data_IF_180033603320
#
_entry.id   IF_180033603320
#
_cell.length_a   1.000
_cell.length_b   1.000
_cell.length_c   1.000
_cell.angle_alpha   90.00
_cell.angle_beta   90.00
_cell.angle_gamma   90.00
#
_symmetry.space_group_name_H-M   'P 1'
#
loop_
_entity.id
_entity.type
_entity.pdbx_description
1 polymer ?
#
# COMPACT_ATOMS: atom_id res chain seq x y z
N UNK A 1 -2.28 -10.61 18.45
CA UNK A 1 -1.08 -9.79 18.14
C UNK A 1 -2.11 -8.89 17.31
N UNK A 2 -1.46 -7.73 17.95
CA UNK A 2 -2.45 -6.20 17.43
C UNK A 2 -2.05 -5.84 16.50
N UNK A 3 -2.17 -5.63 15.40
CA UNK A 3 -1.11 -4.80 14.32
C UNK A 3 -2.06 -3.46 14.00
N UNK A 4 -0.61 -2.78 13.94
CA UNK A 4 -1.11 -1.09 13.27
C UNK A 4 -1.55 -0.52 12.19
N UNK A 5 -2.05 -0.09 12.14
CA UNK A 5 -3.15 0.12 10.76
C UNK A 5 -3.71 2.33 10.51
N UNK A 6 -2.88 2.47 9.38
CA UNK A 6 -3.43 3.62 8.88
C UNK A 6 -4.85 4.06 7.73
N UNK A 7 -5.78 4.68 7.69
CA UNK A 7 -6.72 4.89 7.00
C UNK A 7 -6.14 6.21 6.10
N UNK A 8 -6.54 6.48 5.06
CA UNK A 8 -6.35 7.94 3.93
C UNK A 8 -7.72 8.60 4.07
N UNK A 9 -6.93 9.74 4.17
CA UNK A 9 -8.12 10.65 5.51
C UNK A 9 -9.15 11.72 4.03
N UNK A 10 -8.65 11.64 2.95
CA UNK A 10 -8.98 12.53 1.43
C UNK A 10 -10.37 11.53 1.79
N UNK A 11 -11.14 12.35 0.95
CA UNK A 11 -12.71 12.38 0.56
C UNK A 11 -12.94 11.44 -0.11
N UNK A 12 -13.67 10.69 0.52
CA UNK A 12 -14.09 8.86 0.32
C UNK A 12 -12.88 7.90 -0.56
N UNK A 13 -11.60 7.95 0.09
CA UNK A 13 -10.98 6.95 -0.26
C UNK A 13 -11.14 6.09 0.78
N UNK A 14 -11.10 4.92 0.08
CA UNK A 14 -11.04 3.72 1.03
C UNK A 14 -9.82 2.58 1.32
N UNK A 15 -8.87 3.44 1.06
CA UNK A 15 -7.20 2.78 1.23
C UNK A 15 -7.18 3.08 2.53
N UNK A 16 -6.60 1.46 3.10
CA UNK A 16 -5.84 0.87 4.20
C UNK A 16 -4.50 0.70 4.14
N UNK A 17 -3.57 1.04 4.90
CA UNK A 17 -2.27 0.11 5.23
C UNK A 17 -2.08 -0.48 6.40
N UNK A 18 -2.19 -1.73 6.22
CA UNK A 18 -1.86 -2.55 7.54
C UNK A 18 -0.18 -2.95 7.57
N UNK A 19 0.17 -2.92 8.96
CA UNK A 19 2.02 -3.13 9.18
C UNK A 19 2.08 -4.52 9.09
N UNK A 20 2.98 -4.70 8.53
CA UNK A 20 3.57 -5.74 7.84
C UNK A 20 4.13 -6.82 8.93
N UNK A 21 3.74 -8.36 9.10
CA UNK A 21 3.99 -9.16 10.02
C UNK A 21 5.93 -9.42 9.97
N UNK A 22 6.68 -9.16 9.13
CA UNK A 22 8.16 -8.99 9.52
C UNK A 22 8.26 -7.71 9.22
N UNK A 23 7.70 -6.51 9.96
CA UNK A 23 8.13 -4.87 10.71
C UNK A 23 9.41 -5.55 11.44
N UNK A 24 10.27 -4.78 11.49
CA UNK A 24 11.46 -5.05 12.27
C UNK A 24 11.58 -4.39 13.90
N UNK A 25 11.71 -5.03 14.57
CA UNK A 25 11.62 -4.42 16.00
C UNK A 25 11.91 -3.52 16.46
N UNK A 26 11.60 -2.26 16.88
CA UNK A 26 11.80 -1.19 17.56
C UNK A 26 11.60 -0.39 16.09
N UNK A 27 11.15 -0.70 15.05
CA UNK A 27 11.37 0.70 13.63
C UNK A 27 9.57 0.97 14.16
N UNK A 28 9.74 2.59 13.72
CA UNK A 28 8.74 3.14 14.38
C UNK A 28 7.35 2.55 13.34
N UNK A 29 6.21 2.66 13.43
CA UNK A 29 5.30 2.53 12.19
C UNK A 29 5.12 3.41 11.31
N UNK A 30 5.08 4.82 11.55
CA UNK A 30 5.31 6.05 10.71
C UNK A 30 6.42 6.03 9.57
N UNK A 31 7.50 5.00 10.25
CA UNK A 31 8.51 5.30 9.23
C UNK A 31 8.07 3.89 8.05
N UNK A 32 7.38 2.89 8.28
CA UNK A 32 6.43 1.81 7.82
C UNK A 32 5.68 2.18 6.43
N UNK A 33 5.27 3.19 6.93
CA UNK A 33 4.33 4.22 6.31
C UNK A 33 4.49 5.09 5.41
N UNK A 34 5.26 5.78 5.53
CA UNK A 34 6.22 6.54 4.80
C UNK A 34 7.19 5.69 3.87
N UNK A 35 7.95 4.91 3.99
CA UNK A 35 7.83 3.71 3.27
C UNK A 35 7.09 2.98 1.99
N UNK A 36 6.02 3.14 2.43
CA UNK A 36 4.50 2.66 1.92
C UNK A 36 4.35 3.88 0.81
N UNK A 37 5.04 5.14 0.75
CA UNK A 37 4.60 6.30 0.13
C UNK A 37 3.42 6.74 0.78
N UNK A 38 3.46 6.77 1.74
CA UNK A 38 2.14 7.21 2.39
C UNK A 38 2.84 9.11 2.98
N UNK A 39 1.52 9.71 3.16
CA UNK A 39 2.87 11.23 3.34
C UNK A 39 1.66 11.81 4.31
N UNK A 40 2.15 11.45 5.32
CA UNK A 40 1.64 11.93 7.04
C UNK A 40 1.85 13.99 7.00
N UNK A 41 1.06 14.37 7.59
CA UNK A 41 0.65 15.96 7.73
C UNK A 41 0.03 15.98 8.64
N UNK A 42 -0.36 17.34 9.36
CA UNK A 42 -1.02 17.75 10.05
C UNK A 42 -2.60 17.69 9.38
N UNK A 43 -3.02 17.74 8.47
CA UNK A 43 -4.06 17.98 7.34
C UNK A 43 -4.49 15.82 7.80
N UNK A 44 -3.38 15.48 8.52
CA UNK A 44 -3.89 13.64 8.50
C UNK A 44 -3.22 13.02 7.34
N UNK A 45 -3.07 11.74 7.20
CA UNK A 45 -2.90 10.76 6.36
C UNK A 45 -3.56 10.61 4.88
N UNK A 46 -2.61 10.99 3.99
CA UNK A 46 -2.89 10.29 2.31
C UNK A 46 -1.69 9.21 1.88
N UNK A 47 -3.04 8.12 1.14
CA UNK A 47 -2.35 7.16 0.88
C UNK A 47 -1.44 7.57 -0.28
N UNK A 48 -0.97 6.33 -1.03
CA UNK A 48 0.54 6.41 -2.29
C UNK A 48 -0.30 6.94 -3.34
N UNK A 49 -1.89 6.34 -3.90
CA UNK A 49 -2.94 6.87 -4.92
C UNK A 49 -3.04 8.24 -4.67
N UNK A 50 -3.74 8.81 -3.50
CA UNK A 50 -4.28 10.30 -3.27
C UNK A 50 -3.02 11.19 -3.37
N UNK A 51 -1.95 11.21 -2.75
CA UNK A 51 -0.68 11.68 -2.63
C UNK A 51 0.38 12.19 -3.99
N UNK A 52 -0.27 11.21 -5.14
CA UNK A 52 0.21 10.88 -6.45
C UNK A 52 -0.95 11.47 -7.45
N UNK A 53 -1.96 12.05 -6.48
CA UNK A 53 -3.39 12.13 -7.84
C UNK A 53 -3.79 11.29 -8.20
N UNK A 54 -3.73 9.61 -8.20
CA UNK A 54 -4.37 8.46 -8.54
C UNK A 54 -5.92 7.83 -7.97
N UNK A 55 -5.94 8.39 -7.11
CA UNK A 55 -6.43 8.43 -6.36
C UNK A 55 -7.94 8.81 -6.61
N UNK A 56 -9.18 8.35 -5.68
CA UNK A 56 -9.45 7.92 -4.62
C UNK A 56 -9.08 6.59 -5.31
N UNK A 57 -9.15 5.73 -3.77
CA UNK A 57 -9.21 3.98 -3.69
C UNK A 57 -10.86 3.83 -3.63
N UNK A 58 -11.17 3.00 -4.37
CA UNK A 58 -12.77 2.81 -4.56
C UNK A 58 -13.09 1.46 -3.97
N UNK A 59 -12.11 0.74 -3.62
CA UNK A 59 -12.24 -0.81 -3.15
C UNK A 59 -11.46 -1.14 -2.49
N UNK A 60 -11.65 -2.33 -1.52
CA UNK A 60 -10.22 -2.74 -1.11
C UNK A 60 -9.67 -4.59 -2.08
N UNK A 61 -8.66 -4.74 -1.93
CA UNK A 61 -8.13 -5.42 -2.98
C UNK A 61 -7.05 -6.04 -2.12
N UNK A 62 -5.60 -6.52 -2.97
CA UNK A 62 -4.45 -7.33 -2.34
C UNK A 62 -3.45 -5.94 -2.25
N UNK A 63 -3.05 -4.90 -2.61
CA UNK A 63 -1.80 -3.95 -2.68
C UNK A 63 -1.26 -3.87 -1.40
N UNK A 64 0.01 -4.26 -0.81
CA UNK A 64 0.12 -4.30 0.38
C UNK A 64 0.20 -2.61 0.95
N UNK A 65 0.14 -1.49 -0.20
CA UNK A 65 0.53 -0.13 -0.02
C UNK A 65 -0.49 0.65 0.18
N UNK A 66 -1.83 0.19 -0.58
CA UNK A 66 -3.20 1.45 -0.04
C UNK A 66 -4.14 0.25 0.32
N UNK A 67 -4.00 -1.45 -0.18
CA UNK A 67 -5.35 -1.83 -0.04
C UNK A 67 -6.08 -2.00 -1.67
N UNK A 68 -5.50 -1.28 -2.63
CA UNK A 68 -6.55 -1.22 -3.89
C UNK A 68 -6.41 -2.16 -4.66
N UNK A 69 -7.33 -2.91 -5.78
CA UNK A 69 -7.21 -3.80 -6.58
C UNK A 69 -5.66 -3.96 -7.24
N UNK A 70 -5.36 -4.91 -7.64
CA UNK A 70 -4.24 -5.39 -8.00
C UNK A 70 -4.50 -6.00 -9.58
N UNK A 71 -3.83 -5.92 -10.46
CA UNK A 71 -3.73 -6.77 -12.23
C UNK A 71 -2.57 -7.65 -12.26
N UNK A 72 -2.23 -8.58 -12.59
CA UNK A 72 -1.02 -9.66 -13.24
C UNK A 72 -0.72 -8.58 -14.16
N UNK A 73 0.99 -8.48 -14.24
CA UNK A 73 1.65 -7.85 -15.23
C UNK A 73 3.22 -9.02 -15.62
N UNK A 74 3.63 -8.58 -16.52
CA UNK A 74 5.06 -9.27 -16.09
C UNK A 74 6.15 -9.28 -15.26
N UNK A 75 5.75 -7.82 -14.88
CA UNK A 75 6.74 -7.35 -13.76
C UNK A 75 6.39 -8.12 -12.17
N UNK A 76 4.82 -8.56 -11.77
CA UNK A 76 4.26 -9.07 -10.91
C UNK A 76 2.92 -8.06 -10.80
N UNK A 77 2.73 -8.49 -9.48
CA UNK A 77 0.78 -7.81 -9.44
C UNK A 77 0.84 -6.07 -9.41
N UNK A 78 0.60 -5.37 -9.84
CA UNK A 78 0.56 -4.26 -10.27
C UNK A 78 -0.67 -3.53 -9.41
N UNK A 79 -0.51 -2.61 -8.82
CA UNK A 79 -2.00 -2.26 -7.93
C UNK A 79 -2.82 -0.82 -9.10
N UNK A 80 -3.55 -0.89 -9.33
CA UNK A 80 -4.23 0.12 -9.98
C UNK A 80 -4.46 1.37 -9.58
N UNK A 81 -4.09 1.52 -8.57
CA UNK A 81 -4.36 3.12 -8.05
C UNK A 81 -2.70 3.41 -7.92
N UNK A 82 -2.31 2.71 -6.76
CA UNK A 82 -0.34 3.51 -6.08
C UNK A 82 0.54 2.83 -7.45
N UNK A 83 0.28 2.23 -8.42
CA UNK A 83 1.31 1.68 -9.80
C UNK A 83 2.70 1.16 -8.64
N UNK A 84 2.10 0.71 -7.12
CA UNK A 84 3.13 -0.22 -6.72
C UNK A 84 3.32 -1.57 -7.43
N UNK A 85 4.09 -2.09 -7.93
CA UNK A 85 4.33 -3.70 -7.83
C UNK A 85 4.83 -4.58 -7.03
N UNK A 86 4.11 -5.77 -6.87
CA UNK A 86 4.80 -6.80 -5.69
C UNK A 86 5.28 -7.78 -6.79
N UNK A 87 6.60 -8.06 -6.87
CA UNK A 87 6.80 -9.05 -7.58
C UNK A 87 6.39 -9.89 -7.53
N UNK A 88 6.56 -10.89 -8.36
CA UNK A 88 6.36 -12.27 -7.89
C UNK A 88 7.81 -13.31 -7.44
N UNK A 89 7.52 -13.41 -6.61
CA UNK A 89 8.76 -14.34 -5.84
C UNK A 89 9.05 -15.43 -7.65
N UNK A 90 10.57 -15.06 -7.79
CA UNK A 90 11.18 -15.86 -8.73
C UNK A 90 11.07 -17.80 -8.43
N UNK A 91 9.92 -18.23 -8.78
CA UNK A 91 9.84 -19.64 -9.07
C UNK A 91 10.40 -19.64 -10.47
N UNK A 92 11.50 -20.46 -10.70
CA UNK A 92 12.01 -20.43 -11.93
C UNK A 92 10.49 -21.41 -12.80
N UNK A 93 10.37 -20.20 -14.20
CA UNK A 93 9.27 -20.89 -14.38
C UNK A 93 9.75 -21.41 -15.97
N UNK A 94 10.49 -22.86 -15.41
CA UNK A 94 10.89 -23.70 -16.12
C UNK A 94 9.46 -24.25 -16.96
N UNK A 95 9.98 -23.81 -18.11
CA UNK A 95 9.40 -24.41 -19.87
C UNK A 95 10.41 -25.26 -20.48
#
# INVERSE_FOLDING_TARGET
MIRDAATCDRPNCLAVYLEPDDRPEGQPFETALAAAGWRLGADGHACPACATGTGPVLERGECPRCCGSTVDRPAGATCHYCRHVQPFCGGDFLI
#
